data_IF_549026033060
#
_entry.id   IF_549026033060
#
_cell.length_a   1.000
_cell.length_b   1.000
_cell.length_c   1.000
_cell.angle_alpha   90.00
_cell.angle_beta   90.00
_cell.angle_gamma   90.00
#
_symmetry.space_group_name_H-M   'P 1'
#
loop_
_entity.id
_entity.type
_entity.pdbx_description
1 polymer ?
#
# COMPACT_ATOMS: atom_id res chain seq x y z
N UNK A 1 -8.27 20.46 -8.01
CA UNK A 1 -7.18 20.02 -8.15
C UNK A 1 -5.86 21.21 -8.42
N UNK A 2 -6.26 22.67 -8.52
CA UNK A 2 -5.41 23.91 -8.35
C UNK A 2 -5.71 24.13 -7.18
N UNK A 3 -6.26 24.25 -6.47
CA UNK A 3 -6.23 24.42 -4.66
C UNK A 3 -5.81 23.54 -4.03
N UNK A 4 -5.70 22.44 -4.49
CA UNK A 4 -4.92 20.94 -3.59
C UNK A 4 -3.64 21.37 -3.49
N UNK A 5 -2.76 22.13 -5.26
CA UNK A 5 -1.77 22.47 -5.74
C UNK A 5 -1.17 23.55 -4.41
N UNK A 6 -2.16 24.69 -4.34
CA UNK A 6 -1.91 25.87 -3.45
C UNK A 6 -2.04 25.32 -1.98
N UNK A 7 -2.80 24.24 -1.61
CA UNK A 7 -2.51 23.86 -0.28
C UNK A 7 -0.86 23.23 -0.17
N UNK A 8 -0.53 22.35 -0.91
CA UNK A 8 0.69 21.62 -0.77
C UNK A 8 1.91 23.10 -0.99
N UNK A 9 1.84 23.95 -1.46
CA UNK A 9 2.35 24.94 -1.90
C UNK A 9 2.68 26.05 -0.09
N UNK A 10 1.49 25.92 0.34
CA UNK A 10 1.55 26.36 1.45
C UNK A 10 1.91 25.89 2.49
N UNK A 11 1.71 24.52 2.56
CA UNK A 11 2.64 23.34 3.29
C UNK A 11 4.00 23.44 3.01
N UNK A 12 4.47 23.48 2.19
CA UNK A 12 5.81 23.33 2.22
C UNK A 12 6.67 24.70 2.20
N UNK A 13 5.86 25.95 2.05
CA UNK A 13 6.25 26.95 2.89
C UNK A 13 6.17 26.94 4.46
N UNK A 14 5.16 26.46 5.01
CA UNK A 14 4.99 26.51 6.19
C UNK A 14 5.88 25.57 6.90
N UNK A 15 6.16 23.96 6.54
CA UNK A 15 7.24 23.32 7.29
C UNK A 15 8.90 23.64 6.81
N UNK A 16 8.99 25.04 5.80
CA UNK A 16 9.97 25.33 6.04
C UNK A 16 10.99 23.75 4.86
N UNK A 17 10.27 23.33 4.57
CA UNK A 17 10.67 22.17 3.34
C UNK A 17 11.30 22.78 1.61
N UNK A 18 13.02 23.17 2.06
CA UNK A 18 13.31 23.61 0.43
C UNK A 18 13.64 22.45 -0.44
N UNK A 19 12.44 21.97 -1.46
CA UNK A 19 12.93 21.52 -2.83
C UNK A 19 13.71 21.56 -3.79
N UNK A 20 14.64 21.36 -4.93
CA UNK A 20 15.13 21.94 -5.57
C UNK A 20 13.90 21.92 -6.71
N UNK A 21 13.46 22.62 -7.20
CA UNK A 21 12.62 22.71 -8.68
C UNK A 21 12.42 21.02 -9.08
N UNK A 22 13.07 20.37 -9.94
CA UNK A 22 12.77 19.18 -10.56
C UNK A 22 11.62 18.53 -9.47
N UNK A 23 12.42 18.53 -8.04
CA UNK A 23 11.58 17.49 -6.81
C UNK A 23 10.59 17.98 -6.53
N UNK A 24 10.51 19.50 -6.45
CA UNK A 24 8.79 19.94 -5.93
C UNK A 24 8.05 19.16 -7.36
N UNK A 25 8.25 19.77 -8.24
CA UNK A 25 7.18 19.48 -9.53
C UNK A 25 7.65 18.08 -9.45
N UNK A 26 7.99 17.35 -9.29
CA UNK A 26 7.99 15.64 -9.37
C UNK A 26 6.86 15.46 -7.79
N UNK A 27 7.30 16.22 -7.01
CA UNK A 27 5.93 15.90 -5.35
C UNK A 27 4.92 16.35 -6.16
N UNK A 28 4.49 17.30 -6.82
CA UNK A 28 3.48 17.87 -7.06
C UNK A 28 2.45 17.47 -8.05
N UNK A 29 2.97 16.46 -9.21
CA UNK A 29 2.81 15.48 -10.15
C UNK A 29 2.29 14.08 -9.36
N UNK A 30 2.75 13.61 -8.25
CA UNK A 30 2.60 12.52 -7.49
C UNK A 30 1.67 12.78 -6.73
N UNK A 31 1.38 13.88 -5.97
CA UNK A 31 0.28 14.19 -5.28
C UNK A 31 -0.77 14.31 -6.29
N UNK A 32 -0.82 14.88 -6.72
CA UNK A 32 -2.07 14.73 -7.88
C UNK A 32 -2.34 13.73 -8.56
N UNK A 33 -1.33 12.77 -8.93
CA UNK A 33 -2.03 11.61 -9.25
C UNK A 33 -2.56 10.42 -8.13
N UNK A 34 -2.42 10.72 -7.18
CA UNK A 34 -2.72 10.19 -5.67
C UNK A 34 -4.20 11.18 -5.21
N UNK A 35 -4.51 11.61 -5.58
CA UNK A 35 -5.39 12.73 -5.02
C UNK A 35 -6.96 12.14 -6.33
N UNK A 36 -6.06 11.92 -7.56
CA UNK A 36 -6.91 11.79 -8.53
C UNK A 36 -7.68 10.17 -8.78
N UNK A 37 -6.61 9.56 -7.52
CA UNK A 37 -6.46 7.64 -7.46
C UNK A 37 -6.07 7.55 -8.88
N UNK A 38 -5.61 8.21 -9.83
CA UNK A 38 -5.12 6.96 -10.75
C UNK A 38 -3.56 6.10 -10.96
N UNK A 39 -2.80 6.49 -9.41
CA UNK A 39 -2.27 6.13 -8.75
C UNK A 39 -2.38 5.69 -7.55
N UNK A 40 -2.38 4.44 -6.48
CA UNK A 40 -2.64 4.24 -4.92
C UNK A 40 -1.21 3.83 -4.58
N UNK A 41 -0.48 4.10 -5.12
CA UNK A 41 0.73 4.15 -3.83
C UNK A 41 2.15 4.61 -5.47
N UNK A 42 2.74 5.46 -4.32
CA UNK A 42 4.24 5.93 -5.41
C UNK A 42 5.28 5.70 -3.93
N UNK A 43 6.47 5.12 -4.52
CA UNK A 43 7.40 4.95 -4.10
C UNK A 43 8.59 6.70 -4.17
N UNK A 44 9.10 6.82 -3.20
CA UNK A 44 9.46 8.28 -2.88
C UNK A 44 10.46 8.35 -2.81
N UNK A 45 11.13 9.70 -4.04
CA UNK A 45 12.87 9.76 -4.32
C UNK A 45 13.01 11.27 -4.47
N UNK A 46 12.56 11.91 -3.42
CA UNK A 46 12.42 13.31 -3.55
C UNK A 46 13.86 14.13 -3.44
N UNK A 47 15.14 13.13 -3.24
CA UNK A 47 16.22 13.35 -2.43
C UNK A 47 15.89 13.53 -0.87
N UNK A 48 17.02 13.75 -0.39
CA UNK A 48 17.09 14.11 1.29
C UNK A 48 17.79 12.77 2.21
N UNK A 49 18.15 12.58 2.75
CA UNK A 49 18.49 12.09 3.92
C UNK A 49 17.58 11.15 4.09
N UNK A 50 17.09 9.25 4.74
CA UNK A 50 16.50 9.21 5.68
C UNK A 50 17.48 9.47 7.21
N UNK A 51 16.50 9.66 8.36
CA UNK A 51 15.02 9.97 8.79
C UNK A 51 14.54 11.44 8.25
N UNK A 52 15.11 12.11 8.04
CA UNK A 52 14.82 13.78 7.47
C UNK A 52 13.96 13.70 6.77
N UNK A 53 13.48 12.80 5.31
CA UNK A 53 12.61 12.61 4.42
C UNK A 53 11.28 12.45 4.67
N UNK A 54 11.26 11.43 5.98
CA UNK A 54 10.13 10.96 6.28
C UNK A 54 9.41 12.05 7.26
N UNK A 55 10.13 12.81 8.20
CA UNK A 55 9.66 13.90 8.54
C UNK A 55 9.31 14.54 7.51
N UNK A 56 9.87 15.08 7.20
CA UNK A 56 9.02 16.28 5.97
C UNK A 56 7.73 15.81 5.42
N UNK A 57 7.68 14.50 4.85
CA UNK A 57 6.38 14.10 4.04
C UNK A 57 5.26 14.24 5.38
N UNK A 58 6.03 13.48 6.63
CA UNK A 58 4.87 13.47 7.62
C UNK A 58 4.38 14.53 8.06
N UNK A 59 5.15 15.46 8.45
CA UNK A 59 4.78 17.40 8.43
C UNK A 59 3.89 17.79 7.18
N UNK A 60 4.46 18.11 6.38
CA UNK A 60 3.39 18.06 4.83
C UNK A 60 2.28 17.35 4.55
N UNK A 61 2.13 16.12 4.53
CA UNK A 61 0.70 15.16 4.95
C UNK A 61 0.01 15.43 5.54
N UNK A 62 0.22 16.05 7.27
CA UNK A 62 -0.65 16.34 8.28
C UNK A 62 -1.20 17.73 8.08
N UNK A 63 -0.21 18.41 7.91
CA UNK A 63 -0.52 20.33 7.30
C UNK A 63 -1.51 20.39 6.60
N UNK A 64 -1.15 19.67 4.94
CA UNK A 64 -2.22 19.33 4.14
C UNK A 64 -3.97 19.11 4.98
N UNK A 65 -3.70 18.13 5.46
CA UNK A 65 -4.91 17.30 6.17
C UNK A 65 -5.78 18.25 6.75
N UNK A 66 -5.15 18.66 7.03
CA UNK A 66 -5.06 20.16 8.41
C UNK A 66 -6.25 21.45 8.07
N UNK A 67 -5.98 21.35 6.56
CA UNK A 67 -6.30 22.96 5.47
C UNK A 67 -7.40 21.87 5.03
N UNK A 68 -7.37 20.61 4.25
CA UNK A 68 -8.27 20.92 2.83
C UNK A 68 -8.10 18.79 3.52
N UNK A 69 -10.35 18.60 3.17
CA UNK A 69 -10.43 16.99 3.23
C UNK A 69 -9.89 16.06 2.07
N UNK A 70 -9.74 16.90 1.08
CA UNK A 70 -9.20 16.15 0.19
C UNK A 70 -7.75 15.17 0.20
N UNK A 71 -7.31 15.55 1.08
CA UNK A 71 -5.74 14.76 1.59
C UNK A 71 -6.07 13.91 2.64
N UNK A 72 -7.53 13.57 2.93
CA UNK A 72 -7.54 12.34 4.36
C UNK A 72 -7.54 11.47 4.03
N UNK A 73 -7.22 11.24 2.57
CA UNK A 73 -6.67 9.62 2.61
C UNK A 73 -5.82 9.42 2.18
N UNK A 74 -4.46 10.53 2.61
CA UNK A 74 -3.11 9.87 1.98
C UNK A 74 -2.12 9.96 3.69
N UNK A 75 -1.45 8.90 3.31
CA UNK A 75 -0.37 8.76 4.03
C UNK A 75 1.36 8.24 3.15
N UNK A 76 1.56 8.31 4.46
CA UNK A 76 3.52 8.05 4.68
C UNK A 76 3.24 6.55 4.80
N UNK A 77 3.99 5.46 4.65
CA UNK A 77 4.23 4.33 4.71
C UNK A 77 5.48 4.31 4.66
N UNK A 78 6.23 3.03 5.46
CA UNK A 78 7.39 3.14 5.38
C UNK A 78 7.80 1.51 5.22
N UNK A 79 8.73 1.00 4.35
CA UNK A 79 9.03 -0.35 4.08
C UNK A 79 10.09 -1.03 4.31
N UNK A 80 11.45 -1.60 4.81
CA UNK A 80 12.39 -2.36 4.16
C UNK A 80 13.31 -0.81 4.03
N UNK A 81 13.34 0.57 4.55
CA UNK A 81 14.07 1.68 4.47
C UNK A 81 13.37 2.49 3.51
N UNK A 82 12.28 2.07 2.65
CA UNK A 82 11.50 3.10 1.13
C UNK A 82 10.28 3.60 2.08
N UNK A 83 10.16 5.04 1.29
CA UNK A 83 9.35 5.33 1.74
C UNK A 83 7.93 5.49 0.57
N UNK A 84 7.00 5.14 0.74
CA UNK A 84 5.75 5.17 0.18
C UNK A 84 4.96 6.34 0.18
N UNK A 85 4.25 7.19 -0.15
CA UNK A 85 3.02 8.18 -0.12
C UNK A 85 1.96 6.92 -0.67
N UNK A 86 0.78 6.71 -0.24
CA UNK A 86 0.09 6.11 -0.70
C UNK A 86 -1.17 6.83 -0.15
N UNK A 87 -2.84 6.54 -1.40
CA UNK A 87 -3.85 7.14 -0.80
C UNK A 87 -4.84 5.35 -0.51
N UNK A 88 -5.48 5.46 0.69
CA UNK A 88 -5.73 4.45 1.42
C UNK A 88 -7.01 3.47 1.01
N UNK A 89 -7.96 4.40 0.47
CA UNK A 89 -9.13 4.25 -0.18
C UNK A 89 -8.54 3.22 -1.51
N UNK A 90 -8.06 4.17 -2.86
CA UNK A 90 -7.63 3.56 -3.79
C UNK A 90 -6.63 2.44 -3.61
N UNK A 91 -5.77 2.26 -2.69
CA UNK A 91 -4.97 1.21 -2.42
C UNK A 91 -5.99 0.27 -1.85
N UNK A 92 -6.63 0.38 -1.20
CA UNK A 92 -7.53 -0.86 -0.49
C UNK A 92 -8.78 -1.23 -1.74
N UNK A 93 -8.67 -0.22 -2.75
CA UNK A 93 -9.81 -0.65 -3.64
C UNK A 93 -8.84 -1.52 -5.16
N UNK A 94 -7.68 -1.26 -5.36
CA UNK A 94 -6.64 -1.65 -6.16
C UNK A 94 -5.95 -3.15 -5.73
N UNK A 95 -6.27 -3.51 -4.22
CA UNK A 95 -6.28 -4.90 -3.62
C UNK A 95 -7.35 -5.23 -3.89
N UNK A 96 -8.82 -4.81 -3.44
CA UNK A 96 -9.71 -5.44 -3.57
C UNK A 96 -10.38 -6.01 -5.21
N UNK A 97 -9.85 -5.06 -6.41
CA UNK A 97 -9.62 -5.33 -7.72
C UNK A 97 -8.74 -6.11 -8.66
N UNK A 98 -7.83 -5.79 -7.85
CA UNK A 98 -6.47 -6.91 -8.70
C UNK A 98 -6.20 -7.92 -7.25
N UNK A 99 -6.33 -7.98 -6.21
CA UNK A 99 -5.88 -9.55 -5.29
C UNK A 99 -7.12 -9.95 -4.84
N UNK A 100 -8.60 -9.54 -4.80
CA UNK A 100 -9.34 -10.90 -4.62
C UNK A 100 -10.07 -11.32 -5.35
N UNK A 101 -9.94 -10.91 -7.28
CA UNK A 101 -9.92 -11.26 -8.41
C UNK A 101 -9.38 -13.26 -8.00
N UNK A 102 -10.03 -13.93 -8.41
CA UNK A 102 -9.42 -15.88 -8.17
C UNK A 102 -7.91 -15.62 -9.54
N UNK A 103 -6.92 -15.13 -8.42
CA UNK A 103 -5.68 -14.95 -9.61
C UNK A 103 -5.92 -16.45 -10.52
N UNK A 104 -5.93 -16.33 -11.85
CA UNK A 104 -5.32 -17.49 -12.48
C UNK A 104 -4.26 -17.28 -12.30
N UNK A 105 -3.13 -18.27 -11.65
CA UNK A 105 -2.15 -17.98 -11.42
C UNK A 105 -1.12 -18.57 -12.45
N UNK A 106 -0.69 -17.59 -12.97
CA UNK A 106 0.09 -18.47 -14.33
C UNK A 106 1.87 -18.37 -14.15
N UNK A 107 2.21 -19.58 -14.28
CA UNK A 107 3.61 -19.99 -13.61
C UNK A 107 4.53 -19.96 -15.10
N UNK A 108 5.35 -19.35 -15.41
CA UNK A 108 6.48 -19.15 -15.94
C UNK A 108 7.55 -19.76 -15.55
N UNK A 109 8.42 -20.78 -16.47
CA UNK A 109 9.47 -21.59 -16.47
C UNK A 109 10.59 -20.49 -16.67
N UNK A 110 11.34 -20.12 -16.37
CA UNK A 110 12.61 -19.19 -16.12
C UNK A 110 13.93 -19.74 -16.79
N UNK A 111 14.08 -20.89 -16.53
CA UNK A 111 15.37 -21.63 -17.18
C UNK A 111 15.63 -21.48 -18.88
N UNK A 112 14.21 -21.82 -19.12
CA UNK A 112 14.16 -21.73 -20.83
C UNK A 112 13.75 -20.33 -21.95
N UNK A 113 14.35 -20.38 -22.66
CA UNK A 113 14.37 -19.03 -23.22
C UNK A 113 13.72 -19.48 -24.69
N UNK A 114 13.01 -18.55 -25.18
CA UNK A 114 12.35 -17.79 -24.51
C UNK A 114 11.57 -18.42 -23.07
N UNK A 115 10.91 -17.32 -21.88
CA UNK A 115 10.60 -17.89 -20.83
C UNK A 115 8.84 -18.45 -21.19
N UNK A 116 8.79 -19.63 -20.82
CA UNK A 116 7.43 -20.37 -21.45
C UNK A 116 6.47 -20.51 -20.00
N UNK A 117 4.99 -20.01 -20.19
CA UNK A 117 4.13 -20.34 -19.64
C UNK A 117 4.46 -22.29 -18.90
N UNK A 118 4.29 -22.57 -17.82
CA UNK A 118 3.64 -23.63 -17.37
C UNK A 118 2.09 -24.18 -17.08
N UNK A 119 2.03 -24.71 -18.38
CA UNK A 119 0.36 -25.45 -18.52
C UNK A 119 -0.01 -26.21 -17.81
N UNK A 120 0.67 -27.02 -16.65
CA UNK A 120 0.56 -28.10 -16.18
C UNK A 120 0.58 -27.53 -14.43
N UNK A 121 0.33 -26.20 -14.01
CA UNK A 121 0.68 -25.94 -13.13
C UNK A 121 -0.10 -26.63 -11.85
N UNK A 122 -1.26 -27.54 -12.59
CA UNK A 122 -1.82 -28.23 -11.17
C UNK A 122 -0.66 -29.67 -10.89
N UNK A 123 -0.29 -30.30 -11.64
CA UNK A 123 1.23 -31.32 -10.87
C UNK A 123 2.45 -31.42 -10.58
N UNK A 124 2.35 -29.20 -10.66
CA UNK A 124 4.21 -28.97 -9.96
C UNK A 124 3.72 -28.88 -8.42
N UNK A 125 4.11 -30.14 -7.31
CA UNK A 125 3.53 -30.29 -5.64
C UNK A 125 4.30 -28.64 -5.65
N UNK A 126 5.77 -27.64 -5.97
CA UNK A 126 5.83 -26.14 -5.38
C UNK A 126 4.29 -25.38 -5.49
N UNK A 127 3.93 -25.63 -6.52
CA UNK A 127 2.65 -24.93 -6.81
C UNK A 127 1.54 -25.13 -6.17
N UNK A 128 1.32 -26.34 -5.67
CA UNK A 128 0.35 -26.64 -4.87
C UNK A 128 0.76 -26.13 -3.28
N UNK A 129 2.16 -26.54 -2.61
CA UNK A 129 2.34 -25.74 -1.51
C UNK A 129 2.36 -24.03 -0.95
N UNK A 130 2.24 -23.09 -2.44
CA UNK A 130 2.45 -22.03 -2.44
C UNK A 130 0.83 -21.62 -2.32
N UNK A 131 0.02 -22.38 -2.84
CA UNK A 131 -1.35 -22.22 -3.45
C UNK A 131 -2.11 -22.52 -1.58
N UNK A 132 -1.56 -23.73 -1.43
CA UNK A 132 -1.65 -24.19 0.58
C UNK A 132 -1.32 -22.76 1.49
N UNK A 133 0.05 -22.50 1.20
CA UNK A 133 0.30 -21.08 1.91
C UNK A 133 -0.37 -19.73 1.47
N UNK A 134 -1.39 -19.44 0.64
CA UNK A 134 -2.12 -18.49 0.19
C UNK A 134 -2.92 -18.77 0.85
N UNK A 135 -3.93 -19.96 1.40
CA UNK A 135 -4.88 -20.33 1.43
C UNK A 135 -4.81 -19.90 2.77
N UNK A 136 -3.94 -20.45 3.44
CA UNK A 136 -3.31 -20.51 5.16
C UNK A 136 -3.19 -19.04 5.54
N UNK A 137 -2.31 -17.76 4.53
CA UNK A 137 -2.57 -16.40 4.61
C UNK A 137 -4.30 -15.61 4.78
N UNK A 138 -5.13 -16.03 3.87
CA UNK A 138 -6.07 -15.85 3.73
C UNK A 138 -6.94 -16.08 4.95
N UNK A 139 -6.96 -17.78 5.40
CA UNK A 139 -7.85 -17.89 6.88
C UNK A 139 -7.04 -17.26 8.22
N UNK A 140 -6.62 -16.69 8.35
CA UNK A 140 -5.83 -15.14 9.46
C UNK A 140 -6.10 -13.94 8.85
N UNK A 141 -6.30 -13.96 7.59
CA UNK A 141 -6.35 -12.26 7.26
C UNK A 141 -7.73 -12.15 6.22
N UNK A 142 -8.84 -12.14 7.32
CA UNK A 142 -10.18 -12.42 5.81
C UNK A 142 -10.94 -11.05 5.30
N UNK A 143 -10.76 -10.84 4.68
CA UNK A 143 -11.12 -10.15 3.54
C UNK A 143 -11.96 -9.07 4.02
N UNK A 144 -13.14 -9.81 4.45
CA UNK A 144 -14.41 -9.51 4.70
C UNK A 144 -14.31 -8.89 6.52
N UNK A 145 -14.30 -7.45 6.80
CA UNK A 145 -14.33 -7.21 8.36
C UNK A 145 -15.95 -6.93 8.83
N UNK A 146 -16.34 -8.45 8.26
CA UNK A 146 -17.71 -9.02 9.25
C UNK A 146 -17.22 -9.09 10.71
N UNK A 147 -17.24 -8.10 11.37
CA UNK A 147 -16.40 -8.56 13.02
C UNK A 147 -18.00 -9.32 13.59
N UNK A 148 -19.22 -9.78 13.26
CA UNK A 148 -19.83 -10.46 14.11
C UNK A 148 -19.94 -11.44 13.89
N UNK A 149 -18.93 -12.37 13.47
CA UNK A 149 -18.76 -13.80 13.81
C UNK A 149 -17.72 -14.56 14.76
N UNK A 150 -17.32 -13.71 15.15
CA UNK A 150 -16.43 -14.15 16.38
C UNK A 150 -16.86 -14.17 17.86
N UNK A 151 -18.58 -14.23 17.97
CA UNK A 151 -19.06 -15.16 19.39
C UNK A 151 -19.54 -16.23 18.60
N UNK A 152 -18.86 -17.39 18.54
CA UNK A 152 -19.12 -19.09 18.54
C UNK A 152 -17.78 -19.83 18.61
N UNK A 153 -17.11 -19.68 19.37
CA UNK A 153 -16.84 -20.81 19.55
C UNK A 153 -16.08 -21.01 21.10
N UNK A 154 -16.87 -21.46 21.96
CA UNK A 154 -16.65 -21.48 23.27
C UNK A 154 -15.29 -22.53 23.78
N UNK A 155 -14.64 -21.94 24.53
CA UNK A 155 -13.52 -22.47 24.85
C UNK A 155 -13.58 -22.99 26.08
N UNK A 156 -13.75 -24.28 25.92
CA UNK A 156 -14.32 -25.71 26.78
C UNK A 156 -12.76 -25.79 27.66
N UNK A 157 -13.46 -26.00 28.32
CA UNK A 157 -12.47 -26.22 29.99
C UNK A 157 -11.34 -26.87 29.89
N UNK A 158 -9.84 -26.65 30.25
CA UNK A 158 -9.42 -27.38 31.58
C UNK A 158 -8.36 -26.70 32.05
N UNK A 159 -9.19 -26.22 33.27
CA UNK A 159 -8.43 -26.27 34.66
C UNK A 159 -7.07 -27.52 34.78
N UNK A 160 -6.46 -26.70 34.88
CA UNK A 160 -5.25 -27.74 35.86
C UNK A 160 -4.83 -26.53 36.25
N UNK A 161 -4.03 -26.21 38.03
CA UNK A 161 -4.08 -26.07 39.22
C UNK A 161 -2.29 -26.24 38.88
N UNK A 162 -1.53 -25.26 38.63
CA UNK A 162 -0.40 -24.84 39.75
C UNK A 162 0.29 -23.69 39.62
#
# INVERSE_FOLDING_TARGET
MEEAIKVLDSALSHIKWRLKFPAKNRLQIDIVALLTEMRPVIMVDYGGKLPELQDHLCALVKFCQQESAIFENLRVMLIEDMIYLIHVRGLAEYVKSSLNLEFELFFVNLEEDPPKMVTQAEESTLVTELIRVQNLFSSFFPLNGNCNDLVSHQMLDSVAEC
#
